data_IF_528816742473
#
_entry.id   IF_528816742473
#
_cell.length_a   1.000
_cell.length_b   1.000
_cell.length_c   1.000
_cell.angle_alpha   90.00
_cell.angle_beta   90.00
_cell.angle_gamma   90.00
#
_symmetry.space_group_name_H-M   'P 1'
#
loop_
_entity.id
_entity.type
_entity.pdbx_description
1 polymer ?
#
# COMPACT_ATOMS: atom_id res chain seq x y z
N UNK A 1 28.92 -0.31 7.41
CA UNK A 1 27.05 0.29 8.01
C UNK A 1 27.31 1.69 8.14
N UNK A 2 28.27 2.64 7.33
CA UNK A 2 27.84 3.68 6.30
C UNK A 2 26.56 3.59 6.11
N UNK A 3 25.93 5.05 6.38
CA UNK A 3 24.73 5.62 6.31
C UNK A 3 24.26 5.19 4.99
N UNK A 4 24.45 4.87 4.08
CA UNK A 4 24.22 4.69 3.08
C UNK A 4 22.85 3.28 3.12
N UNK A 5 23.77 2.36 3.26
CA UNK A 5 23.25 1.14 3.45
C UNK A 5 21.63 1.25 4.39
N UNK A 6 21.97 2.16 5.65
CA UNK A 6 20.61 1.86 6.29
C UNK A 6 19.41 2.68 5.36
N UNK A 7 19.95 4.24 5.07
CA UNK A 7 18.82 4.90 3.93
C UNK A 7 18.57 3.77 2.83
N UNK A 8 19.08 2.88 2.19
CA UNK A 8 18.74 2.25 1.54
C UNK A 8 17.99 1.56 1.79
N UNK A 9 18.24 0.46 2.97
CA UNK A 9 16.99 -0.51 4.23
C UNK A 9 15.46 0.36 3.85
N UNK A 10 16.31 1.29 5.11
CA UNK A 10 15.00 2.33 5.33
C UNK A 10 13.40 2.59 3.88
N UNK A 11 14.24 3.09 2.86
CA UNK A 11 13.75 2.73 1.75
C UNK A 11 13.31 2.37 0.76
N UNK A 12 13.76 1.35 1.21
CA UNK A 12 13.33 -0.45 0.41
C UNK A 12 12.46 -0.64 1.23
N UNK A 13 12.10 -0.40 2.17
CA UNK A 13 10.87 -1.27 3.38
C UNK A 13 9.43 -0.35 3.06
N UNK A 14 10.10 1.10 3.29
CA UNK A 14 8.69 2.03 3.19
C UNK A 14 7.73 1.39 1.32
N UNK A 15 8.92 1.00 0.44
CA UNK A 15 8.79 0.82 -0.73
C UNK A 15 7.47 0.04 -0.64
N UNK A 16 8.48 -0.90 0.08
CA UNK A 16 7.62 -2.48 0.21
C UNK A 16 6.50 -2.68 0.69
N UNK A 17 6.04 -1.99 1.85
CA UNK A 17 5.08 -1.88 2.29
C UNK A 17 3.74 -0.84 1.71
N UNK A 18 4.27 0.26 1.15
CA UNK A 18 3.00 0.46 0.04
C UNK A 18 2.82 0.13 -0.65
N UNK A 19 3.70 -0.74 -2.06
CA UNK A 19 3.43 -2.10 -2.62
C UNK A 19 2.41 -3.00 -2.53
N UNK A 20 2.55 -3.53 -1.04
CA UNK A 20 2.18 -4.91 -0.40
C UNK A 20 0.71 -3.90 -0.06
N UNK A 21 0.30 -3.15 0.51
CA UNK A 21 -0.99 -2.54 0.60
C UNK A 21 -1.61 -2.16 -0.48
N UNK A 22 -0.84 -1.65 -1.61
CA UNK A 22 -1.93 -1.42 -3.10
C UNK A 22 -2.55 -2.44 -3.78
N UNK A 23 -1.43 -3.84 -3.25
CA UNK A 23 -1.61 -5.09 -3.71
C UNK A 23 -2.90 -5.56 -3.25
N UNK A 24 -2.98 -5.70 -1.87
CA UNK A 24 -3.83 -6.01 -0.89
C UNK A 24 -5.60 -5.47 -1.16
N UNK A 25 -5.49 -3.73 -1.21
CA UNK A 25 -6.82 -3.19 -1.77
C UNK A 25 -7.19 -3.88 -3.40
N UNK A 26 -6.04 -3.41 -3.95
CA UNK A 26 -6.48 -4.03 -5.79
C UNK A 26 -7.25 -5.56 -5.94
N UNK A 27 -6.32 -6.46 -4.63
CA UNK A 27 -7.36 -7.51 -4.63
C UNK A 27 -8.82 -7.64 -4.23
N UNK A 28 -8.93 -6.87 -3.17
CA UNK A 28 -10.25 -6.55 -1.97
C UNK A 28 -11.52 -5.81 -3.25
N UNK A 29 -10.65 -4.70 -3.92
CA UNK A 29 -11.93 -4.18 -5.30
C UNK A 29 -12.18 -5.20 -6.22
N UNK A 30 -11.22 -6.47 -6.21
CA UNK A 30 -11.43 -7.06 -7.13
C UNK A 30 -12.66 -8.09 -6.65
N UNK A 31 -12.78 -8.52 -5.53
CA UNK A 31 -13.75 -9.23 -4.66
C UNK A 31 -15.22 -8.49 -4.22
N UNK A 32 -14.70 -7.64 -4.88
CA UNK A 32 -16.04 -6.40 -4.78
C UNK A 32 -16.10 -5.88 -3.25
N UNK A 33 -15.10 -5.76 -2.23
CA UNK A 33 -15.20 -4.97 -1.08
C UNK A 33 -15.58 -3.92 -1.21
N UNK A 34 -15.97 -2.84 -0.72
CA UNK A 34 -16.15 -1.85 -0.33
C UNK A 34 -14.59 -0.64 -0.08
N UNK A 35 -14.69 0.39 -0.81
CA UNK A 35 -14.50 1.28 -0.74
C UNK A 35 -13.44 1.92 0.87
N UNK A 36 -14.72 2.52 1.46
CA UNK A 36 -14.43 2.59 2.81
C UNK A 36 -14.26 1.47 3.61
N UNK A 37 -14.24 -0.45 3.60
CA UNK A 37 -13.45 -1.12 4.63
C UNK A 37 -12.49 -1.25 3.42
N UNK A 38 -11.99 -0.90 2.32
CA UNK A 38 -10.57 -1.36 2.19
C UNK A 38 -9.66 -0.34 2.82
N UNK A 39 -10.14 0.95 2.61
CA UNK A 39 -9.52 2.11 3.18
C UNK A 39 -9.09 1.87 5.12
N UNK A 40 -10.34 1.53 5.88
CA UNK A 40 -10.19 0.74 7.08
C UNK A 40 -9.04 0.04 6.92
N UNK A 41 -8.65 -1.20 6.48
CA UNK A 41 -7.55 -2.36 6.08
C UNK A 41 -6.39 -1.57 5.95
N UNK A 42 -6.28 -0.60 4.88
CA UNK A 42 -5.17 -0.82 3.82
C UNK A 42 -4.60 0.45 4.66
N UNK A 43 -5.03 1.87 5.19
CA UNK A 43 -4.93 2.71 5.36
C UNK A 43 -4.98 4.11 4.07
N UNK A 44 -5.08 3.37 3.07
CA UNK A 44 -5.00 4.05 2.02
C UNK A 44 -6.48 4.86 1.60
N UNK A 45 -6.28 6.42 0.87
CA UNK A 45 -7.31 6.97 0.13
C UNK A 45 -8.48 6.86 0.19
N UNK A 46 -9.21 7.07 -0.07
CA UNK A 46 -10.37 6.54 -1.21
C UNK A 46 -10.03 7.12 -2.42
N UNK A 47 -9.18 7.89 -2.69
CA UNK A 47 -8.65 8.54 -4.33
C UNK A 47 -7.41 7.54 -4.54
N UNK A 48 -6.51 7.03 -3.54
CA UNK A 48 -5.79 5.87 -3.49
C UNK A 48 -6.32 4.70 -4.19
N UNK A 49 -7.47 4.52 -3.47
CA UNK A 49 -8.20 3.03 -4.04
C UNK A 49 -8.81 3.04 -5.44
N UNK A 50 -9.58 4.27 -5.59
CA UNK A 50 -10.60 4.69 -6.85
C UNK A 50 -9.28 4.32 -8.24
N UNK A 51 -7.89 4.61 -8.07
CA UNK A 51 -7.29 4.50 -9.00
C UNK A 51 -6.36 3.50 -9.06
N UNK A 52 -6.76 2.20 -8.57
CA UNK A 52 -6.54 0.95 -8.66
C UNK A 52 -7.32 0.52 -9.72
N UNK A 53 -8.64 1.11 -9.66
CA UNK A 53 -9.52 0.21 -10.77
C UNK A 53 -9.02 1.18 -12.46
#
# INVERSE_FOLDING_TARGET
MEKGEKIGMEKGEKIGIEKGLKTVASQMLKKGESIDKISEFTGLSTEEIKKLN
#
